data_IF_877037246641
#
_entry.id   IF_877037246641
#
_cell.length_a   1.000
_cell.length_b   1.000
_cell.length_c   1.000
_cell.angle_alpha   90.00
_cell.angle_beta   90.00
_cell.angle_gamma   90.00
#
_symmetry.space_group_name_H-M   'P 1'
#
loop_
_entity.id
_entity.type
_entity.pdbx_description
1 polymer ?
#
# COMPACT_ATOMS: atom_id res chain seq x y z
N UNK A 1 -29.17 -17.87 8.83
CA UNK A 1 -28.06 -17.76 8.88
C UNK A 1 -27.00 -18.43 7.99
N UNK A 2 -27.19 -18.93 7.25
CA UNK A 2 -26.28 -20.46 6.72
C UNK A 2 -25.00 -19.87 6.48
N UNK A 3 -23.87 -20.50 7.08
CA UNK A 3 -22.44 -20.31 7.04
C UNK A 3 -22.33 -21.16 6.05
N UNK A 4 -22.22 -20.62 4.88
CA UNK A 4 -21.78 -22.01 3.47
C UNK A 4 -20.20 -22.21 4.03
N UNK A 5 -19.32 -23.17 4.20
CA UNK A 5 -18.42 -23.93 4.49
C UNK A 5 -17.64 -23.68 3.35
N UNK A 6 -16.44 -22.70 3.54
CA UNK A 6 -15.50 -22.42 2.41
C UNK A 6 -14.16 -23.60 1.79
N UNK A 7 -14.18 -24.30 1.30
CA UNK A 7 -13.11 -25.26 0.80
C UNK A 7 -12.06 -25.29 0.70
N UNK A 8 -10.71 -25.65 0.99
CA UNK A 8 -9.42 -26.13 0.95
C UNK A 8 -9.65 -25.09 -0.61
N UNK A 9 -9.33 -26.08 -1.32
CA UNK A 9 -9.53 -25.18 -2.90
C UNK A 9 -9.48 -23.88 -3.18
N UNK A 10 -10.59 -22.98 -2.33
CA UNK A 10 -11.11 -21.74 -2.93
C UNK A 10 -9.92 -20.74 -2.02
N UNK A 11 -9.80 -21.29 -0.52
CA UNK A 11 -8.69 -20.19 0.09
C UNK A 11 -7.33 -20.59 -0.95
N UNK A 12 -7.03 -21.65 -1.37
CA UNK A 12 -5.82 -21.51 -2.35
C UNK A 12 -6.03 -20.61 -3.70
N UNK A 13 -7.11 -20.64 -3.98
CA UNK A 13 -7.61 -19.79 -4.87
C UNK A 13 -7.49 -18.03 -4.71
N UNK A 14 -7.53 -17.73 -3.48
CA UNK A 14 -7.81 -16.31 -2.45
C UNK A 14 -6.58 -16.19 -1.94
N UNK A 15 -5.53 -16.74 -2.27
CA UNK A 15 -4.41 -16.60 -1.52
C UNK A 15 -3.73 -16.47 -2.83
N UNK A 16 -3.53 -17.42 -3.67
CA UNK A 16 -3.44 -17.56 -4.78
C UNK A 16 -3.66 -15.33 -5.91
N UNK A 17 -5.06 -15.09 -5.50
CA UNK A 17 -5.18 -13.76 -5.86
C UNK A 17 -4.47 -12.70 -5.37
N UNK A 18 -4.51 -12.99 -3.73
CA UNK A 18 -3.57 -12.03 -2.91
C UNK A 18 -2.18 -11.85 -3.03
N UNK A 19 -1.42 -12.82 -3.33
CA UNK A 19 -0.14 -13.06 -4.40
C UNK A 19 -0.05 -12.00 -5.54
N UNK A 20 -1.40 -12.59 -6.58
CA UNK A 20 -0.59 -11.72 -7.51
C UNK A 20 -1.23 -9.88 -7.30
N UNK A 21 -2.11 -9.48 -6.20
CA UNK A 21 -2.65 -8.17 -6.20
C UNK A 21 -1.43 -8.14 -5.31
N UNK A 22 -0.43 -8.02 -4.51
CA UNK A 22 0.55 -7.45 -3.77
C UNK A 22 1.71 -7.68 -4.59
N UNK A 23 1.99 -8.65 -5.96
CA UNK A 23 3.06 -8.59 -6.79
C UNK A 23 2.57 -7.20 -7.70
N UNK A 24 1.33 -7.35 -7.97
CA UNK A 24 1.16 -5.69 -8.63
C UNK A 24 1.18 -4.36 -7.91
N UNK A 25 1.10 -4.75 -6.94
CA UNK A 25 1.03 -3.48 -6.05
C UNK A 25 2.38 -2.75 -6.01
N UNK A 26 3.22 -4.05 -6.00
CA UNK A 26 4.79 -3.92 -5.53
C UNK A 26 5.33 -3.44 -6.77
N UNK A 27 5.27 -3.82 -8.25
CA UNK A 27 5.86 -3.59 -9.11
C UNK A 27 6.41 -2.33 -9.37
N UNK A 28 5.72 -1.85 -9.45
CA UNK A 28 5.93 -0.04 -9.69
C UNK A 28 7.24 0.46 -8.84
N UNK A 29 7.65 -0.21 -7.34
CA UNK A 29 8.38 0.15 -6.52
C UNK A 29 9.73 -0.85 -7.15
N UNK A 30 9.52 -2.11 -7.74
CA UNK A 30 10.57 -2.69 -7.76
C UNK A 30 11.23 -2.43 -9.11
N UNK A 31 10.29 -1.54 -9.94
CA UNK A 31 10.69 -1.17 -11.20
C UNK A 31 11.59 0.20 -10.84
N UNK A 32 11.07 1.33 -10.14
CA UNK A 32 11.37 2.11 -9.80
C UNK A 32 13.17 1.94 -8.81
N UNK A 33 13.59 0.94 -8.09
CA UNK A 33 14.24 0.66 -7.97
C UNK A 33 15.44 0.14 -8.78
N UNK A 34 14.94 -0.74 -9.74
CA UNK A 34 16.07 -1.25 -10.41
C UNK A 34 16.32 0.28 -11.87
N UNK A 35 15.45 0.99 -11.83
CA UNK A 35 15.21 2.40 -12.68
C UNK A 35 16.32 3.19 -12.20
N UNK A 36 17.11 3.09 -10.95
CA UNK A 36 17.43 4.39 -10.53
C UNK A 36 18.91 4.48 -11.05
N UNK A 37 18.85 5.92 -11.35
CA UNK A 37 19.84 6.45 -12.23
C UNK A 37 21.54 6.56 -11.20
N UNK A 38 22.45 7.08 -11.82
CA UNK A 38 23.81 7.10 -10.67
C UNK A 38 23.63 8.38 -9.96
N UNK A 39 23.82 8.13 -8.49
CA UNK A 39 23.65 9.34 -7.69
C UNK A 39 22.48 9.35 -7.28
N UNK A 40 21.90 8.94 -7.71
CA UNK A 40 20.07 9.36 -6.96
C UNK A 40 19.80 7.79 -6.53
N UNK A 41 18.33 8.32 -5.75
CA UNK A 41 17.62 7.00 -4.99
C UNK A 41 16.60 7.04 -4.99
N UNK A 42 15.73 6.08 -4.97
CA UNK A 42 14.69 5.84 -5.17
C UNK A 42 13.54 6.44 -4.20
N UNK A 43 12.60 7.38 -3.96
CA UNK A 43 11.92 8.08 -2.56
C UNK A 43 11.10 6.64 -2.06
N UNK A 44 11.31 5.69 -2.58
CA UNK A 44 9.87 4.31 -2.15
C UNK A 44 8.72 4.64 -2.60
N UNK A 45 8.02 5.90 -3.14
CA UNK A 45 6.92 5.94 -3.96
C UNK A 45 6.99 6.57 -5.38
N UNK A 46 6.00 6.34 -6.09
CA UNK A 46 5.90 7.01 -7.29
C UNK A 46 5.12 8.18 -7.18
N UNK A 47 4.95 8.71 -8.86
CA UNK A 47 3.89 10.20 -9.50
C UNK A 47 2.76 8.80 -9.22
N UNK A 48 1.10 9.45 -8.60
CA UNK A 48 1.20 11.09 -8.38
C UNK A 48 1.60 11.14 -6.74
N UNK A 49 1.81 9.99 -5.88
CA UNK A 49 1.08 9.67 -4.69
C UNK A 49 2.37 10.23 -3.92
N UNK A 50 3.39 10.69 -4.26
CA UNK A 50 4.80 11.30 -3.47
C UNK A 50 4.14 12.02 -2.54
N UNK A 51 3.38 13.06 -2.98
CA UNK A 51 3.38 14.08 -1.57
C UNK A 51 2.43 14.02 -0.84
N UNK A 52 1.76 12.97 -0.43
CA UNK A 52 1.03 12.24 1.14
C UNK A 52 2.39 11.71 1.53
N UNK A 53 3.07 10.23 0.66
CA UNK A 53 3.75 9.60 1.16
C UNK A 53 5.07 10.35 2.34
N UNK A 54 5.28 11.58 2.11
CA UNK A 54 6.51 12.33 2.77
C UNK A 54 5.96 12.70 4.00
N UNK A 55 4.80 13.31 4.40
CA UNK A 55 4.12 13.10 5.61
C UNK A 55 3.84 11.57 6.49
N UNK A 56 3.45 10.57 5.54
CA UNK A 56 3.55 9.40 6.17
C UNK A 56 5.07 9.01 6.95
N UNK A 57 6.08 9.13 6.45
CA UNK A 57 7.31 8.75 6.51
C UNK A 57 7.84 10.02 7.75
N UNK A 58 7.40 10.83 7.97
CA UNK A 58 7.76 12.49 8.74
C UNK A 58 6.76 11.67 9.87
N UNK A 59 5.61 10.97 9.85
CA UNK A 59 4.92 10.95 11.16
C UNK A 59 5.92 9.12 11.27
N UNK A 60 5.77 7.80 10.71
CA UNK A 60 6.64 7.18 11.29
C UNK A 60 8.08 7.56 12.07
N UNK A 61 8.52 8.67 11.61
CA UNK A 61 10.28 9.17 11.82
C UNK A 61 9.69 9.60 13.35
N UNK A 62 8.46 10.45 13.94
CA UNK A 62 8.35 11.21 14.28
C UNK A 62 7.74 9.93 15.89
N UNK A 63 7.30 8.71 15.49
CA UNK A 63 6.94 7.21 16.46
C UNK A 63 7.99 7.01 16.26
N UNK A 64 9.07 6.82 15.61
CA UNK A 64 10.57 6.12 15.86
C UNK A 64 10.99 6.62 16.85
N UNK A 65 10.91 8.17 17.17
CA UNK A 65 11.86 8.98 17.86
C UNK A 65 10.80 9.18 19.09
N UNK A 66 9.62 8.70 19.46
CA UNK A 66 9.39 9.06 20.87
C UNK A 66 8.10 9.02 20.87
N UNK A 67 7.61 10.01 19.95
CA UNK A 67 5.98 10.57 19.79
C UNK A 67 5.09 9.55 19.59
N UNK A 68 3.98 9.90 20.53
CA UNK A 68 2.69 9.60 20.43
C UNK A 68 2.07 10.13 19.35
N UNK A 69 2.21 11.97 19.69
CA UNK A 69 1.80 12.36 18.90
C UNK A 69 2.20 13.18 18.27
N UNK A 70 1.77 13.36 16.31
CA UNK A 70 2.89 14.21 16.00
C UNK A 70 2.29 15.67 14.90
N UNK A 71 3.13 16.10 14.22
CA UNK A 71 3.15 17.55 13.66
C UNK A 71 3.32 17.42 12.63
N UNK A 72 2.33 18.41 12.01
CA UNK A 72 2.56 18.09 10.42
C UNK A 72 3.79 19.37 10.43
N UNK A 73 4.94 19.05 9.30
CA UNK A 73 5.55 19.84 9.23
C UNK A 73 5.99 20.35 7.87
N UNK A 74 4.86 21.06 7.16
CA UNK A 74 5.09 21.94 5.52
C UNK A 74 5.15 23.03 6.22
N UNK A 75 5.10 23.78 7.12
CA UNK A 75 5.67 25.00 7.49
C UNK A 75 6.81 25.13 8.12
N UNK A 76 7.16 26.46 8.34
CA UNK A 76 8.25 26.68 9.59
C UNK A 76 7.74 27.50 10.74
N UNK A 77 6.52 27.39 10.38
CA UNK A 77 5.67 28.01 11.71
C UNK A 77 5.72 26.59 12.80
N UNK A 78 5.69 26.84 14.47
CA UNK A 78 5.93 26.09 15.00
C UNK A 78 4.50 25.56 15.65
N UNK A 79 4.75 23.91 15.41
CA UNK A 79 3.38 23.17 15.35
C UNK A 79 3.07 22.86 16.56
N UNK A 80 1.84 22.54 17.04
CA UNK A 80 2.02 21.60 17.95
C UNK A 80 1.99 20.16 18.13
N UNK A 81 1.96 19.06 18.81
CA UNK A 81 2.18 17.37 18.32
C UNK A 81 0.38 17.22 18.50
N UNK A 82 -0.46 17.25 17.66
CA UNK A 82 -2.07 16.94 17.81
C UNK A 82 -2.27 15.89 17.45
N UNK A 83 -1.67 15.19 16.30
CA UNK A 83 -1.96 14.50 15.28
C UNK A 83 -2.24 12.86 16.37
N UNK A 84 -2.76 12.37 16.16
CA UNK A 84 -2.66 10.72 16.88
C UNK A 84 -3.29 9.97 15.60
N UNK A 85 -2.51 9.09 15.28
CA UNK A 85 -2.34 7.98 13.81
C UNK A 85 -1.93 7.00 14.31
N UNK A 86 -3.00 6.22 15.02
CA UNK A 86 -2.31 4.52 15.38
C UNK A 86 -1.54 3.52 14.38
N UNK A 87 -1.99 3.60 13.42
CA UNK A 87 -0.98 2.78 12.43
C UNK A 87 0.49 3.24 12.30
N UNK A 88 0.84 4.89 11.96
CA UNK A 88 2.09 5.15 11.55
C UNK A 88 2.78 5.22 13.34
N UNK A 89 2.36 4.82 14.24
CA UNK A 89 2.57 4.87 15.88
C UNK A 89 3.22 3.19 15.83
N UNK A 90 2.79 2.29 14.93
CA UNK A 90 2.65 0.80 15.15
C UNK A 90 4.08 0.89 13.95
N UNK A 91 3.83 1.55 12.96
CA UNK A 91 5.01 1.61 11.95
C UNK A 91 6.26 2.05 12.62
N UNK A 92 5.98 3.04 13.16
CA UNK A 92 7.37 3.94 14.03
C UNK A 92 7.70 3.30 14.75
N UNK A 93 7.22 2.76 15.79
CA UNK A 93 7.89 1.46 16.79
C UNK A 93 8.40 0.69 16.04
N UNK A 94 8.00 -0.09 14.98
CA UNK A 94 8.61 -1.42 14.55
C UNK A 94 10.48 -0.86 13.70
N UNK A 95 9.79 0.51 13.68
CA UNK A 95 11.19 1.31 12.82
C UNK A 95 12.23 1.51 14.13
N UNK A 96 11.59 1.56 15.46
CA UNK A 96 12.44 2.13 16.31
C UNK A 96 13.22 1.05 16.82
N UNK A 97 12.86 -0.23 17.01
CA UNK A 97 13.09 -1.25 17.16
C UNK A 97 14.57 -2.09 15.88
N UNK A 98 14.23 -1.00 14.97
CA UNK A 98 15.55 -2.04 14.31
C UNK A 98 15.09 -2.45 13.05
N UNK A 99 13.95 -2.74 12.69
CA UNK A 99 13.23 -3.23 10.94
C UNK A 99 13.61 -1.93 10.25
N UNK A 100 14.15 -2.46 8.87
CA UNK A 100 14.34 -1.07 8.36
C UNK A 100 12.82 -0.47 7.63
N UNK A 101 12.79 0.82 7.27
CA UNK A 101 11.62 1.54 6.51
C UNK A 101 10.77 1.14 5.89
N UNK A 102 11.62 0.61 4.59
CA UNK A 102 11.15 0.02 3.43
C UNK A 102 10.44 -0.84 3.57
N UNK A 103 10.84 -1.98 4.77
CA UNK A 103 9.90 -3.68 4.93
C UNK A 103 9.00 -3.02 5.78
N UNK A 104 9.05 -2.21 6.56
CA UNK A 104 7.72 -1.48 7.65
C UNK A 104 6.54 -0.67 6.35
N UNK A 105 6.82 -0.59 5.51
CA UNK A 105 6.11 0.64 4.05
C UNK A 105 5.83 -0.69 3.26
N UNK A 106 5.90 -1.23 2.97
CA UNK A 106 5.82 -2.10 1.65
C UNK A 106 5.07 -3.56 2.40
N UNK A 107 5.63 -3.77 3.56
CA UNK A 107 5.02 -4.91 4.58
C UNK A 107 3.65 -4.85 5.11
N UNK A 108 3.28 -3.07 5.42
CA UNK A 108 2.10 -2.58 5.92
C UNK A 108 0.98 -2.84 4.58
N UNK A 109 1.94 -2.23 3.36
CA UNK A 109 0.68 -2.13 2.10
C UNK A 109 0.36 -3.75 1.93
N UNK A 110 1.07 -4.85 1.45
CA UNK A 110 1.07 -5.77 1.48
C UNK A 110 0.14 -6.89 2.52
N UNK A 111 0.26 -6.38 3.60
CA UNK A 111 -0.98 -6.49 4.94
C UNK A 111 -2.08 -6.45 4.16
N UNK A 112 -2.07 -4.91 4.32
CA UNK A 112 -3.22 -4.59 3.98
C UNK A 112 -4.19 -4.94 2.59
N UNK A 113 -3.22 -5.38 1.79
CA UNK A 113 -3.88 -5.92 0.43
C UNK A 113 -4.52 -7.43 0.78
N UNK A 114 -3.21 -8.15 1.59
CA UNK A 114 -3.88 -9.88 1.77
C UNK A 114 -4.96 -9.55 2.66
N UNK A 115 -4.69 -8.90 3.49
CA UNK A 115 -6.26 -8.78 4.76
C UNK A 115 -7.60 -8.37 4.10
N UNK A 116 -7.38 -7.53 2.91
CA UNK A 116 -8.71 -6.90 2.00
C UNK A 116 -9.05 -8.15 1.37
N UNK A 117 -8.67 -8.54 0.50
CA UNK A 117 -8.57 -9.94 -0.28
C UNK A 117 -9.61 -10.87 0.87
N UNK A 118 -8.97 -11.27 1.50
CA UNK A 118 -9.31 -12.39 2.22
C UNK A 118 -10.82 -11.78 2.73
N UNK A 119 -11.20 -11.06 3.28
CA UNK A 119 -12.33 -10.08 4.19
C UNK A 119 -13.41 -10.00 2.92
N UNK A 120 -12.89 -9.69 1.95
CA UNK A 120 -13.96 -9.65 0.72
C UNK A 120 -14.48 -10.96 0.16
N UNK A 121 -13.78 -12.08 0.39
CA UNK A 121 -13.79 -13.51 0.02
C UNK A 121 -14.95 -13.71 1.49
N UNK A 122 -14.71 -13.96 2.21
CA UNK A 122 -15.32 -14.41 3.73
C UNK A 122 -16.70 -13.65 3.30
N UNK A 123 -16.30 -12.16 2.99
CA UNK A 123 -18.21 -11.85 2.98
C UNK A 123 -19.29 -12.12 1.79
N UNK A 124 -18.20 -11.99 0.73
CA UNK A 124 -18.80 -12.60 -0.22
C UNK A 124 -19.55 -13.77 -0.17
N UNK A 125 -19.09 -15.05 0.79
CA UNK A 125 -19.32 -16.28 1.25
C UNK A 125 -20.47 -16.17 1.66
N UNK A 126 -20.76 -15.10 2.68
CA UNK A 126 -22.19 -15.07 3.23
C UNK A 126 -23.38 -15.00 2.18
N UNK A 127 -23.28 -14.11 0.74
CA UNK A 127 -24.19 -13.48 0.22
C UNK A 127 -24.48 -14.62 -1.67
N UNK A 128 -22.92 -15.47 -1.71
CA UNK A 128 -22.96 -15.97 -2.83
C UNK A 128 -23.39 -17.30 -2.65
N UNK A 129 -24.10 -18.31 -2.82
CA UNK A 129 -23.81 -19.98 -2.66
C UNK A 129 -22.87 -20.31 -3.90
N UNK A 130 -22.85 -20.14 -5.18
CA UNK A 130 -22.21 -19.81 -6.26
C UNK A 130 -20.89 -19.60 -6.18
N UNK A 131 -19.57 -20.21 -6.06
CA UNK A 131 -18.16 -20.29 -5.65
C UNK A 131 -17.63 -19.71 -7.45
N UNK A 132 -18.16 -19.16 -8.23
CA UNK A 132 -17.48 -18.36 -8.98
C UNK A 132 -18.42 -17.31 -8.86
N UNK A 133 -19.55 -16.75 -8.54
CA UNK A 133 -20.17 -15.80 -8.15
C UNK A 133 -19.24 -14.71 -6.77
N UNK A 134 -18.52 -15.89 -5.92
CA UNK A 134 -17.59 -15.19 -4.99
C UNK A 134 -16.84 -14.70 -5.83
N UNK A 135 -15.75 -15.48 -6.74
CA UNK A 135 -14.37 -15.19 -7.22
C UNK A 135 -14.91 -13.73 -8.00
N UNK A 136 -15.54 -14.17 -9.22
CA UNK A 136 -16.16 -13.61 -9.85
C UNK A 136 -16.24 -11.65 -9.26
N UNK A 137 -17.26 -11.68 -8.53
CA UNK A 137 -17.02 -10.40 -7.45
C UNK A 137 -15.87 -10.20 -6.50
N UNK A 138 -14.87 -10.97 -6.50
CA UNK A 138 -13.69 -10.81 -5.32
C UNK A 138 -12.23 -9.88 -6.67
N UNK A 139 -12.71 -10.66 -7.56
CA UNK A 139 -11.71 -10.27 -8.68
C UNK A 139 -12.25 -9.06 -9.34
N UNK A 140 -13.50 -8.53 -9.30
CA UNK A 140 -14.02 -7.32 -9.73
C UNK A 140 -13.93 -6.47 -9.08
N UNK A 141 -13.76 -6.64 -7.65
CA UNK A 141 -14.19 -5.65 -6.59
C UNK A 141 -12.24 -5.20 -6.64
N UNK A 142 -11.20 -5.90 -6.89
CA UNK A 142 -9.97 -5.73 -6.76
C UNK A 142 -9.76 -5.10 -7.88
N UNK A 143 -9.96 -5.41 -9.21
CA UNK A 143 -9.84 -4.82 -10.58
C UNK A 143 -10.54 -3.22 -10.89
N UNK A 144 -11.92 -3.17 -10.13
CA UNK A 144 -12.87 -2.41 -10.09
C UNK A 144 -12.57 -0.73 -10.38
N UNK A 145 -11.48 -0.22 -9.72
CA UNK A 145 -11.04 0.70 -10.15
C UNK A 145 -10.39 1.28 -11.60
N UNK A 146 -10.36 0.28 -12.32
CA UNK A 146 -9.80 0.38 -14.15
C UNK A 146 -8.44 0.41 -13.90
N UNK A 147 -7.94 1.08 -15.01
CA UNK A 147 -6.62 0.79 -15.61
C UNK A 147 -6.25 2.49 -15.50
N UNK A 148 -6.55 3.37 -14.92
CA UNK A 148 -6.36 4.73 -14.66
C UNK A 148 -4.64 4.76 -14.54
N UNK A 149 -4.18 4.26 -14.04
CA UNK A 149 -2.65 4.00 -13.47
C UNK A 149 -1.93 3.82 -15.11
N UNK A 150 -2.41 3.48 -16.09
CA UNK A 150 -2.09 2.81 -17.44
C UNK A 150 -1.76 4.45 -18.15
N UNK A 151 -2.75 5.16 -17.96
CA UNK A 151 -3.24 6.32 -18.11
C UNK A 151 -1.28 7.42 -17.63
N UNK A 152 -1.35 7.20 -16.41
CA UNK A 152 -0.13 7.91 -16.29
C UNK A 152 1.28 6.66 -16.55
N UNK A 153 1.20 5.26 -16.96
CA UNK A 153 2.31 4.50 -17.36
C UNK A 153 2.66 5.56 -18.99
N UNK A 154 1.56 5.76 -19.74
CA UNK A 154 1.81 6.28 -21.16
C UNK A 154 1.96 7.67 -21.17
N UNK A 155 1.45 8.31 -20.21
CA UNK A 155 1.79 9.99 -20.28
C UNK A 155 3.08 10.18 -19.63
N UNK A 156 3.98 9.36 -18.77
CA UNK A 156 4.80 9.43 -17.49
C UNK A 156 6.25 8.72 -18.47
N UNK A 157 5.81 7.85 -19.32
CA UNK A 157 7.12 7.00 -19.69
C UNK A 157 8.18 7.79 -20.43
N UNK A 158 8.24 8.91 -20.86
CA UNK A 158 9.07 10.39 -21.42
C UNK A 158 9.18 10.77 -20.14
N UNK A 159 8.45 10.73 -18.74
CA UNK A 159 8.71 12.28 -17.52
C UNK A 159 8.89 10.99 -16.73
N UNK A 160 9.61 9.70 -16.76
CA UNK A 160 10.45 8.79 -15.93
C UNK A 160 12.32 9.56 -16.01
N UNK A 161 11.82 10.13 -17.36
CA UNK A 161 13.44 11.18 -17.50
C UNK A 161 13.03 12.51 -16.79
N UNK A 162 13.23 11.85 -15.40
CA UNK A 162 13.51 13.11 -14.57
C UNK A 162 13.00 14.77 -15.17
N UNK A 163 12.08 14.98 -14.89
CA UNK A 163 11.95 16.58 -14.68
C UNK A 163 11.97 17.26 -13.79
N UNK A 164 13.06 18.21 -13.51
CA UNK A 164 13.59 18.75 -12.61
C UNK A 164 12.13 19.49 -12.06
N UNK A 165 12.14 19.42 -10.72
CA UNK A 165 11.12 20.31 -10.12
C UNK A 165 11.23 21.96 -10.47
N UNK A 166 11.18 21.93 -11.60
CA UNK A 166 10.79 23.79 -12.17
C UNK A 166 9.61 24.52 -11.33
#
# INVERSE_FOLDING_TARGET
MFGVSISKKEWLYVAAWAVVMVTFSLLPHIVGYASEPEGKQYMMTGYPIYQDANTYFTWIRQAAEGNILFQIKYTHEPHVQAFFHPLFLVMGLLVRVGVPLEIVWYGTQALAVITLVFMLYVFYSRYFVAVRKRLFALVLSCVAGGFGFLMFAFRIWPAFKWRPVD
#
